data_IF_850871586222
#
_entry.id   IF_850871586222
#
_cell.length_a   1.000
_cell.length_b   1.000
_cell.length_c   1.000
_cell.angle_alpha   90.00
_cell.angle_beta   90.00
_cell.angle_gamma   90.00
#
_symmetry.space_group_name_H-M   'P 1'
#
loop_
_entity.id
_entity.type
_entity.pdbx_description
1 polymer ?
#
# COMPACT_ATOMS: atom_id res chain seq x y z
N UNK A 1 -0.37 -18.26 -2.21
CA UNK A 1 0.24 -16.70 -1.58
C UNK A 1 1.67 -16.81 -2.45
N UNK A 2 1.75 -15.53 -2.49
CA UNK A 2 2.98 -14.70 -3.54
C UNK A 2 3.08 -13.49 -2.26
N UNK A 3 4.03 -13.14 -2.29
CA UNK A 3 4.93 -12.46 -1.21
C UNK A 3 5.72 -11.52 -2.47
N UNK A 4 5.67 -10.02 -2.27
CA UNK A 4 6.34 -8.87 -2.96
C UNK A 4 7.08 -8.39 -2.05
N UNK A 5 8.15 -8.01 -1.94
CA UNK A 5 8.70 -7.63 -0.72
C UNK A 5 9.26 -6.43 -1.49
N UNK A 6 9.25 -5.16 -0.81
CA UNK A 6 10.24 -4.41 -1.22
C UNK A 6 10.61 -3.09 -0.39
N UNK A 7 11.93 -2.58 -0.67
CA UNK A 7 12.89 -2.04 0.87
C UNK A 7 13.44 -0.85 0.36
N UNK A 8 13.49 -0.03 1.66
CA UNK A 8 14.41 1.28 0.38
C UNK A 8 14.79 2.16 1.99
N UNK A 9 15.70 2.65 2.20
CA UNK A 9 16.05 3.85 3.33
C UNK A 9 15.82 4.69 2.88
N UNK A 10 14.97 5.80 3.81
CA UNK A 10 15.04 6.74 4.17
C UNK A 10 14.72 7.91 4.93
N UNK A 11 15.68 9.09 4.53
CA UNK A 11 16.61 10.19 5.18
C UNK A 11 15.59 10.83 5.93
N UNK A 12 14.59 10.31 6.74
CA UNK A 12 13.03 11.27 7.36
C UNK A 12 13.35 10.10 8.44
N UNK A 13 12.74 11.02 9.39
CA UNK A 13 12.18 10.32 10.93
C UNK A 13 11.29 9.48 10.76
N UNK A 14 10.81 8.35 11.10
CA UNK A 14 9.87 7.50 11.44
C UNK A 14 8.63 7.57 11.44
N UNK A 15 8.47 8.85 12.04
CA UNK A 15 7.26 9.19 12.81
C UNK A 15 6.83 9.86 11.84
N UNK A 16 7.52 10.46 11.13
CA UNK A 16 7.14 11.35 9.70
C UNK A 16 6.53 10.84 8.50
N UNK A 17 7.40 9.44 8.43
CA UNK A 17 7.52 9.02 7.29
C UNK A 17 5.55 7.38 7.56
N UNK A 18 5.48 7.47 8.70
CA UNK A 18 4.38 6.83 9.04
C UNK A 18 3.23 7.66 8.96
N UNK A 19 3.00 8.93 9.00
CA UNK A 19 2.04 10.02 9.12
C UNK A 19 2.11 9.91 7.71
N UNK A 20 2.96 9.89 6.53
CA UNK A 20 2.79 10.09 5.39
C UNK A 20 2.19 8.85 4.44
N UNK A 21 2.21 7.68 5.25
CA UNK A 21 1.45 6.34 4.47
C UNK A 21 0.76 6.50 5.17
N UNK A 22 0.53 7.00 6.50
CA UNK A 22 -1.53 6.53 6.42
C UNK A 22 -2.28 7.97 6.80
N UNK A 23 -1.60 9.16 5.62
CA UNK A 23 -2.21 9.92 4.86
C UNK A 23 -3.02 9.97 4.14
N UNK A 24 -4.19 9.41 3.72
CA UNK A 24 -4.55 8.90 2.68
C UNK A 24 -5.25 10.65 1.83
N UNK A 25 -5.94 11.68 2.55
CA UNK A 25 -6.15 12.33 1.76
C UNK A 25 -5.07 13.14 1.08
N UNK A 26 -3.77 13.33 1.61
CA UNK A 26 -2.64 13.64 1.02
C UNK A 26 -2.19 12.99 0.40
N UNK A 27 -1.99 11.88 0.12
CA UNK A 27 -1.64 11.27 -0.67
C UNK A 27 -1.24 11.42 -2.04
N UNK A 28 -2.14 12.11 -2.82
CA UNK A 28 -1.78 13.11 -4.30
C UNK A 28 -0.91 13.98 -3.93
N UNK A 29 -0.62 14.42 -2.72
CA UNK A 29 1.02 15.30 -3.10
C UNK A 29 2.41 14.32 -3.14
N UNK A 30 2.25 13.17 -3.29
CA UNK A 30 3.58 12.34 -3.57
C UNK A 30 3.54 11.07 -4.45
N UNK A 31 2.11 10.83 -4.41
CA UNK A 31 1.64 9.26 -5.57
C UNK A 31 0.71 10.10 -6.81
N UNK A 32 1.12 10.09 -7.86
CA UNK A 32 0.45 10.51 -8.67
C UNK A 32 -0.28 8.97 -9.31
N UNK A 33 -1.48 9.41 -9.67
CA UNK A 33 -2.11 8.67 -10.39
C UNK A 33 -1.55 7.77 -11.79
N UNK A 34 -2.09 6.43 -11.60
CA UNK A 34 -1.47 5.66 -13.00
C UNK A 34 -2.69 4.68 -13.45
N UNK A 35 -2.44 3.83 -14.07
CA UNK A 35 -3.28 2.63 -14.56
C UNK A 35 -3.74 1.63 -13.37
N UNK A 36 -2.85 1.64 -12.68
CA UNK A 36 -3.17 1.03 -11.26
C UNK A 36 -3.70 1.28 -10.20
N UNK A 37 -3.80 2.88 -9.68
CA UNK A 37 -3.40 3.66 -8.61
C UNK A 37 -4.96 5.08 -9.02
N UNK A 38 -5.79 5.38 -8.59
CA UNK A 38 -6.67 6.36 -9.14
C UNK A 38 -7.08 7.50 -7.70
N UNK A 39 -6.64 6.92 -6.39
CA UNK A 39 -6.51 7.60 -5.34
C UNK A 39 -7.73 6.50 -4.60
N UNK A 40 -7.12 7.69 -3.26
CA UNK A 40 -8.81 6.62 -1.84
C UNK A 40 -9.60 7.46 -1.88
N UNK A 41 -10.65 7.21 -1.32
CA UNK A 41 -11.90 7.67 -1.39
C UNK A 41 -12.67 7.11 -0.08
N UNK A 42 -13.93 7.46 0.70
CA UNK A 42 -14.79 6.91 1.46
C UNK A 42 -13.91 6.71 2.77
N UNK A 43 -13.36 7.24 3.14
CA UNK A 43 -12.00 7.38 4.33
C UNK A 43 -12.91 7.17 5.83
N UNK A 44 -13.11 6.14 6.13
CA UNK A 44 -14.48 6.36 7.67
C UNK A 44 -14.27 6.71 8.60
N UNK A 45 -12.65 7.05 9.36
CA UNK A 45 -12.17 8.09 9.87
C UNK A 45 -10.88 8.55 9.94
N UNK A 46 -10.78 9.82 10.27
CA UNK A 46 -9.67 11.09 9.56
C UNK A 46 -9.12 11.18 11.12
N UNK A 47 -7.98 11.06 11.67
CA UNK A 47 -7.42 10.56 11.35
C UNK A 47 -7.56 9.03 10.99
N UNK A 48 -6.25 8.58 10.20
CA UNK A 48 -6.67 6.74 9.82
C UNK A 48 -5.72 6.34 11.52
N UNK A 49 -6.46 5.35 11.85
CA UNK A 49 -6.39 4.06 13.19
C UNK A 49 -6.39 2.89 12.76
N UNK A 50 -6.69 1.72 13.68
CA UNK A 50 -6.85 1.02 13.45
C UNK A 50 -8.54 1.00 13.06
N UNK A 51 -8.75 0.25 11.91
CA UNK A 51 -10.64 -0.30 12.01
C UNK A 51 -10.93 0.38 10.60
N UNK A 52 -10.06 1.56 10.59
CA UNK A 52 -10.77 2.61 9.17
C UNK A 52 -10.70 2.16 8.10
N UNK A 53 -11.61 1.95 7.52
CA UNK A 53 -11.89 1.65 6.17
C UNK A 53 -11.71 2.80 5.33
N UNK A 54 -11.39 1.97 3.81
CA UNK A 54 -11.33 3.21 2.55
C UNK A 54 -11.63 2.63 1.36
N UNK A 55 -11.59 2.97 0.32
CA UNK A 55 -11.99 2.93 -0.78
C UNK A 55 -11.05 3.04 -2.29
N UNK A 56 -10.17 1.98 -3.00
CA UNK A 56 -9.71 2.52 -3.89
C UNK A 56 -9.20 2.19 -4.82
N UNK A 57 -10.58 2.53 -6.51
CA UNK A 57 -10.97 2.24 -7.42
C UNK A 57 -9.87 2.11 -8.23
N UNK A 58 -9.51 1.05 -9.21
CA UNK A 58 -8.61 0.63 -10.21
C UNK A 58 -9.24 0.36 -11.79
N UNK A 59 -8.64 -0.02 -12.37
CA UNK A 59 -8.88 -0.45 -13.92
C UNK A 59 -9.46 -2.11 -13.45
N UNK A 60 -8.43 -2.78 -12.90
CA UNK A 60 -8.66 -4.30 -12.62
C UNK A 60 -9.90 -4.32 -11.67
N UNK A 61 -10.46 -3.73 -11.23
CA UNK A 61 -11.08 -3.63 -9.58
C UNK A 61 -10.67 -2.97 -8.71
N UNK A 62 -12.16 -2.99 -7.86
CA UNK A 62 -12.13 -2.21 -6.42
C UNK A 62 -11.12 -2.57 -5.25
N UNK A 63 -10.30 -2.34 -4.72
CA UNK A 63 -9.74 -2.66 -3.29
C UNK A 63 -10.61 -1.70 -2.23
N UNK A 64 -11.38 -2.93 -1.17
CA UNK A 64 -12.19 -1.85 -0.11
C UNK A 64 -11.06 -2.60 0.98
N UNK A 65 -10.65 -1.42 1.42
CA UNK A 65 -9.38 -1.51 2.51
C UNK A 65 -9.97 -1.52 3.85
N UNK A 66 -8.86 -2.07 4.68
CA UNK A 66 -9.42 -2.21 6.77
C UNK A 66 -7.74 -1.80 7.06
N UNK A 67 -7.58 -0.97 7.98
CA UNK A 67 -6.34 -0.84 8.67
C UNK A 67 -6.50 -1.96 9.44
N UNK A 68 -5.72 -3.19 9.59
CA UNK A 68 -5.97 -4.22 10.66
C UNK A 68 -4.57 -4.43 11.31
N UNK A 69 -3.53 -3.84 11.46
CA UNK A 69 -2.59 -3.49 12.20
C UNK A 69 -1.84 -2.18 11.86
N UNK A 70 -1.73 -1.40 13.21
CA UNK A 70 -1.65 -0.25 13.58
C UNK A 70 -0.79 0.16 14.83
N UNK A 71 0.78 0.10 14.61
CA UNK A 71 1.26 0.38 15.94
C UNK A 71 2.62 1.72 15.14
N UNK A 72 2.26 2.48 15.68
CA UNK A 72 2.66 3.97 15.57
C UNK A 72 4.14 4.07 16.01
N UNK A 73 5.33 3.97 15.28
CA UNK A 73 5.64 4.48 13.91
C UNK A 73 6.27 3.51 13.35
N UNK A 74 6.35 2.03 13.48
CA UNK A 74 6.67 0.52 13.81
C UNK A 74 5.91 0.03 12.06
N UNK A 75 4.61 -0.17 12.79
CA UNK A 75 3.94 -0.97 11.34
C UNK A 75 2.77 -0.28 11.57
N UNK A 76 2.28 -0.94 10.13
CA UNK A 76 0.88 -0.52 9.84
C UNK A 76 0.28 -1.46 7.99
N UNK A 77 -0.75 -2.52 8.72
CA UNK A 77 -1.27 -3.06 7.89
C UNK A 77 -2.19 -2.87 7.35
N UNK A 78 -2.79 -2.95 5.73
CA UNK A 78 -3.91 -2.90 5.15
C UNK A 78 -4.34 -4.06 4.67
N UNK A 79 -5.36 -4.60 4.57
CA UNK A 79 -5.88 -5.31 4.32
C UNK A 79 -7.17 -4.87 2.87
N UNK A 80 -6.45 -5.24 1.58
CA UNK A 80 -7.03 -5.11 0.41
C UNK A 80 -8.00 -5.86 -0.57
N UNK A 81 -8.95 -6.46 -0.09
CA UNK A 81 -9.55 -7.69 -0.98
C UNK A 81 -10.04 -6.90 -2.33
N UNK A 82 -9.51 -7.21 -3.54
CA UNK A 82 -10.19 -6.03 -4.24
C UNK A 82 -11.14 -7.37 -5.72
N UNK A 83 -12.18 -6.38 -5.24
CA UNK A 83 -13.02 -7.38 -6.53
C UNK A 83 -13.05 -6.99 -7.55
N UNK A 84 -12.83 -7.60 -8.68
CA UNK A 84 -12.76 -7.51 -9.92
C UNK A 84 -13.97 -7.25 -10.90
N UNK A 85 -13.11 -6.57 -11.56
CA UNK A 85 -14.62 -6.23 -12.63
C UNK A 85 -15.66 -7.47 -13.56
N UNK A 86 -16.57 -6.84 -13.43
CA UNK A 86 -17.30 -8.20 -13.72
C UNK A 86 -17.69 -9.21 -13.05
N UNK A 87 -17.59 -8.63 -11.61
CA UNK A 87 -17.36 -9.44 -10.28
C UNK A 87 -16.88 -11.07 -11.05
N UNK A 88 -15.75 -10.91 -11.62
CA UNK A 88 -15.33 -12.70 -11.91
C UNK A 88 -14.37 -13.25 -10.67
N UNK A 89 -14.14 -12.42 -9.43
CA UNK A 89 -13.80 -12.74 -8.51
C UNK A 89 -12.86 -12.04 -7.39
N UNK A 90 -12.20 -12.23 -6.36
CA UNK A 90 -11.80 -11.24 -5.48
C UNK A 90 -10.93 -11.76 -5.00
N UNK A 91 -9.51 -11.06 -5.29
CA UNK A 91 -7.65 -11.35 -5.26
C UNK A 91 -7.92 -10.65 -4.03
N UNK A 92 -7.32 -11.54 -2.51
CA UNK A 92 -7.11 -11.03 -1.58
C UNK A 92 -5.48 -10.35 -1.49
N UNK A 93 -6.09 -9.25 -1.05
CA UNK A 93 -4.52 -8.20 -0.94
C UNK A 93 -3.99 -7.63 0.71
N UNK A 94 -2.85 -7.71 0.79
CA UNK A 94 -2.60 -7.80 2.01
C UNK A 94 -1.10 -6.67 2.06
N UNK A 95 -1.26 -5.80 2.37
CA UNK A 95 0.07 -4.28 2.39
C UNK A 95 0.11 -4.31 3.83
N UNK A 96 1.55 -4.41 3.95
CA UNK A 96 2.27 -3.95 5.41
C UNK A 96 3.58 -3.54 5.24
N UNK A 97 3.31 -2.26 5.63
CA UNK A 97 4.77 -1.72 6.23
C UNK A 97 5.35 -2.07 7.50
N UNK A 98 7.12 -2.00 7.48
CA UNK A 98 7.83 -1.87 8.72
C UNK A 98 8.31 -0.77 8.66
N UNK A 99 8.51 -0.10 9.67
CA UNK A 99 9.52 0.84 9.72
C UNK A 99 10.61 0.50 10.76
N UNK A 100 12.03 0.57 10.40
CA UNK A 100 12.95 -0.04 11.14
C UNK A 100 13.84 1.82 11.40
N UNK A 101 13.65 2.25 12.86
CA UNK A 101 14.84 3.50 13.15
C UNK A 101 16.18 2.96 13.19
N UNK A 102 16.52 4.15 12.25
CA UNK A 102 18.10 3.27 12.65
C UNK A 102 19.15 4.89 13.08
N UNK A 103 20.50 4.81 12.99
CA UNK A 103 21.07 5.74 13.39
C UNK A 103 21.73 7.05 12.39
N UNK A 104 20.92 6.35 11.03
CA UNK A 104 21.05 7.48 10.10
C UNK A 104 19.81 7.41 9.34
N UNK A 105 19.41 6.68 8.20
CA UNK A 105 18.04 6.79 7.70
C UNK A 105 17.05 5.67 8.18
N UNK A 106 15.83 5.77 7.59
CA UNK A 106 15.02 4.84 8.98
C UNK A 106 14.50 3.81 7.41
N UNK A 107 14.79 2.45 7.97
CA UNK A 107 14.55 1.32 6.90
C UNK A 107 13.22 1.07 6.59
N UNK A 108 12.62 0.74 5.85
CA UNK A 108 11.47 0.87 5.42
C UNK A 108 11.23 -0.58 4.24
N UNK A 109 10.37 -1.58 4.88
CA UNK A 109 10.18 -2.51 3.91
C UNK A 109 8.55 -2.43 4.26
N UNK A 110 8.25 -2.57 2.52
CA UNK A 110 6.99 -3.05 2.36
C UNK A 110 6.91 -4.52 1.46
N UNK A 111 5.88 -4.98 1.85
CA UNK A 111 5.40 -6.35 1.83
C UNK A 111 4.01 -5.85 0.77
N UNK A 112 3.72 -6.92 0.04
CA UNK A 112 2.36 -6.88 -0.98
C UNK A 112 2.31 -8.19 -0.85
N UNK A 113 1.03 -9.12 0.06
CA UNK A 113 0.96 -10.30 0.06
C UNK A 113 -0.53 -10.56 -1.05
N UNK A 114 -0.27 -11.67 -2.20
CA UNK A 114 -1.53 -11.56 -3.16
C UNK A 114 -1.92 -12.83 -3.12
N UNK A 115 -3.31 -13.31 -2.97
CA UNK A 115 -4.00 -14.72 -2.80
C UNK A 115 -4.95 -14.43 -3.82
N UNK A 116 -4.64 -15.07 -5.06
CA UNK A 116 -5.43 -15.39 -6.32
C UNK A 116 -6.62 -16.65 -6.40
N UNK A 117 -7.81 -16.53 -6.10
CA UNK A 117 -8.42 -17.45 -6.58
C UNK A 117 -8.21 -18.42 -7.80
N UNK A 118 -8.67 -19.73 -7.60
CA UNK A 118 -9.18 -20.62 -8.32
C UNK A 118 -10.32 -20.34 -8.77
N UNK A 119 -10.64 -20.61 -10.77
CA UNK A 119 -9.87 -20.22 -11.32
C UNK A 119 -8.64 -19.43 -11.91
N UNK A 120 -9.19 -18.58 -11.39
CA UNK A 120 -7.96 -17.13 -11.72
C UNK A 120 -6.59 -17.52 -11.22
N UNK A 121 -6.04 -18.65 -10.81
CA UNK A 121 -4.31 -19.07 -11.00
C UNK A 121 -3.96 -18.44 -12.03
N UNK A 122 -4.25 -19.08 -13.06
CA UNK A 122 -3.93 -18.71 -14.67
C UNK A 122 -3.07 -17.88 -14.91
N UNK A 123 -4.02 -16.60 -14.39
CA UNK A 123 -3.48 -15.10 -14.88
C UNK A 123 -2.84 -14.60 -13.82
N UNK A 124 -2.33 -15.32 -12.46
CA UNK A 124 -1.98 -15.14 -11.44
C UNK A 124 0.13 -14.22 -11.85
N UNK A 125 0.15 -14.51 -12.78
CA UNK A 125 1.23 -13.82 -12.94
C UNK A 125 0.96 -12.17 -13.84
N UNK A 126 0.00 -12.01 -14.38
CA UNK A 126 -0.58 -10.83 -14.58
C UNK A 126 -0.37 -10.37 -13.52
N UNK A 127 -1.06 -10.77 -12.21
CA UNK A 127 -1.47 -9.63 -11.00
C UNK A 127 -0.12 -9.48 -10.38
N UNK A 128 0.90 -10.66 -10.06
CA UNK A 128 2.07 -10.39 -9.46
C UNK A 128 2.75 -9.61 -10.24
N UNK A 129 2.73 -9.50 -11.42
CA UNK A 129 4.03 -8.54 -12.20
C UNK A 129 3.44 -7.33 -12.13
N UNK A 130 2.08 -7.12 -12.28
CA UNK A 130 1.08 -5.57 -12.41
C UNK A 130 1.66 -5.04 -10.79
N UNK A 131 1.33 -5.95 -9.68
CA UNK A 131 1.73 -5.38 -7.92
C UNK A 131 3.07 -5.13 -7.78
N UNK A 132 4.17 -5.88 -8.37
CA UNK A 132 5.44 -5.61 -8.66
C UNK A 132 5.61 -4.51 -8.71
N UNK A 133 5.47 -4.26 -10.48
CA UNK A 133 5.66 -2.66 -10.83
C UNK A 133 5.35 -1.44 -9.78
N UNK A 134 3.98 -1.98 -9.49
CA UNK A 134 3.44 -0.84 -8.49
C UNK A 134 3.74 -0.63 -7.07
N UNK A 135 3.94 -1.40 -6.84
CA UNK A 135 4.90 -1.75 -5.68
C UNK A 135 6.14 -0.76 -5.58
N UNK A 136 7.34 -1.51 -6.27
CA UNK A 136 8.39 -0.37 -6.58
C UNK A 136 8.50 1.38 -6.84
N UNK A 137 7.06 1.26 -7.46
CA UNK A 137 6.95 2.62 -8.17
C UNK A 137 6.15 4.13 -6.58
N UNK A 138 5.33 2.68 -5.79
CA UNK A 138 5.12 3.64 -4.52
C UNK A 138 5.92 3.75 -4.04
N UNK A 139 6.90 3.05 -4.06
CA UNK A 139 8.00 2.83 -2.42
C UNK A 139 9.10 4.05 -3.17
N UNK A 140 9.70 4.18 -4.53
CA UNK A 140 9.99 5.30 -5.38
C UNK A 140 9.46 6.41 -4.83
N UNK A 141 8.29 6.57 -4.42
CA UNK A 141 7.47 7.95 -4.79
C UNK A 141 7.51 8.39 -3.30
N UNK A 142 7.76 7.58 -2.41
CA UNK A 142 7.42 7.80 -0.70
C UNK A 142 8.94 7.74 -0.42
N UNK A 143 9.79 7.67 -0.70
CA UNK A 143 11.49 7.79 -0.21
C UNK A 143 11.36 9.20 -1.38
N UNK A 144 11.14 9.70 -2.24
CA UNK A 144 11.38 10.59 -2.79
C UNK A 144 11.05 12.20 -2.43
N UNK A 145 9.43 11.96 -1.45
CA UNK A 145 8.78 12.24 -0.97
C UNK A 145 9.38 12.90 0.62
N UNK A 146 9.19 11.92 0.65
CA UNK A 146 9.73 11.61 2.15
C UNK A 146 11.24 12.43 2.91
N UNK A 147 12.20 11.98 1.67
CA UNK A 147 13.69 12.67 1.79
C UNK A 147 13.39 13.91 1.33
N UNK A 148 12.88 14.61 1.36
CA UNK A 148 12.57 16.40 1.46
C UNK A 148 11.95 16.53 2.22
N UNK A 149 11.27 15.94 3.57
CA UNK A 149 10.66 16.49 5.10
C UNK A 149 11.44 16.59 6.15
N UNK A 150 12.69 15.78 6.06
CA UNK A 150 13.71 15.86 6.59
C UNK A 150 14.64 17.10 6.85
#
# INVERSE_FOLDING_TARGET
>A
MTEIPSEADIHCPAEKIFDVIIDFRGQGRWLTQSSAFRGTSEISTDPVTLGTTYREPGPLGVRNGTVTEFERPAKVTFHQPMTLRLHSGTVDVTLRYTLTPGAGPTHVKRVVTITVPWPLKLIQPVFVHAFRVESGRTLLALKAYADTLS
#
